data_IF_811596943496
#
_entry.id   IF_811596943496
#
_cell.length_a   1.000
_cell.length_b   1.000
_cell.length_c   1.000
_cell.angle_alpha   90.00
_cell.angle_beta   90.00
_cell.angle_gamma   90.00
#
_symmetry.space_group_name_H-M   'P 1'
#
loop_
_entity.id
_entity.type
_entity.pdbx_description
1 polymer ?
#
# COMPACT_ATOMS: atom_id res chain seq x y z
N UNK A 1 18.06 -15.58 -0.93
CA UNK A 1 18.32 -14.32 -2.15
C UNK A 1 18.69 -13.50 -1.08
N UNK A 2 19.33 -12.14 -1.57
CA UNK A 2 19.69 -11.29 -0.73
C UNK A 2 18.07 -9.81 -0.48
N UNK A 3 18.07 -9.97 0.93
CA UNK A 3 16.51 -8.64 1.03
C UNK A 3 17.27 -7.98 0.38
N UNK A 4 16.38 -6.99 -0.48
CA UNK A 4 16.42 -6.03 -1.59
C UNK A 4 16.94 -4.48 -0.57
N UNK A 5 16.05 -3.80 0.48
CA UNK A 5 16.37 -3.02 1.40
C UNK A 5 18.74 -3.51 1.87
N UNK A 6 18.46 -4.49 2.75
CA UNK A 6 19.68 -4.76 3.35
C UNK A 6 20.86 -4.58 1.95
N UNK A 7 20.84 -4.46 0.88
CA UNK A 7 21.83 -4.45 -0.27
C UNK A 7 21.60 -3.23 -0.45
N UNK A 8 20.58 -2.22 -0.85
CA UNK A 8 21.37 -0.58 -0.64
C UNK A 8 22.00 -0.29 0.65
N UNK A 9 21.63 -0.79 2.03
CA UNK A 9 22.21 -0.39 3.30
C UNK A 9 23.68 -0.73 2.98
N UNK A 10 24.53 -1.80 2.18
CA UNK A 10 25.50 -2.18 2.52
C UNK A 10 26.03 -1.47 1.38
N UNK A 11 25.62 -0.78 0.68
CA UNK A 11 26.30 0.14 -0.78
C UNK A 11 25.93 1.69 0.05
N UNK A 12 26.12 1.89 1.18
CA UNK A 12 26.19 2.79 1.48
C UNK A 12 24.87 4.40 1.79
N UNK A 13 23.48 3.68 1.59
CA UNK A 13 22.58 4.34 1.36
C UNK A 13 22.07 4.54 2.40
N UNK A 14 21.23 5.59 3.17
CA UNK A 14 20.05 5.38 4.42
C UNK A 14 18.78 4.74 3.54
N UNK A 15 18.63 4.08 4.32
CA UNK A 15 17.45 3.32 4.22
C UNK A 15 16.16 3.45 5.22
N UNK A 16 14.97 4.29 4.86
CA UNK A 16 13.94 4.14 5.19
C UNK A 16 12.79 3.79 5.23
N UNK A 17 12.07 2.80 6.17
CA UNK A 17 10.69 2.51 5.85
C UNK A 17 9.84 2.11 6.56
N UNK A 18 8.82 2.98 5.50
CA UNK A 18 7.47 3.53 6.25
C UNK A 18 6.44 2.61 6.03
N UNK A 19 6.07 1.53 7.09
CA UNK A 19 5.15 0.43 6.23
C UNK A 19 4.18 0.67 7.01
N UNK A 20 2.69 0.44 6.82
CA UNK A 20 1.32 0.58 7.51
C UNK A 20 1.12 -0.65 7.51
N UNK A 21 1.91 -1.73 6.98
CA UNK A 21 1.55 -3.03 7.32
C UNK A 21 2.04 -3.92 8.32
N UNK A 22 3.37 -3.40 8.61
CA UNK A 22 4.20 -3.50 9.79
C UNK A 22 3.69 -3.63 11.46
N UNK A 23 3.20 -5.06 11.61
CA UNK A 23 2.80 -5.32 12.96
C UNK A 23 3.95 -4.65 14.08
N UNK A 24 3.52 -3.84 15.09
CA UNK A 24 3.90 -3.17 16.22
C UNK A 24 4.07 -4.33 16.90
N UNK A 25 3.57 -5.28 17.77
CA UNK A 25 3.20 -6.07 18.86
C UNK A 25 3.32 -7.41 18.26
N UNK A 26 4.08 -7.95 19.32
CA UNK A 26 4.59 -9.33 19.45
C UNK A 26 3.94 -10.11 18.50
N UNK A 27 2.16 -9.74 19.34
CA UNK A 27 1.07 -11.07 18.85
C UNK A 27 0.78 -10.83 17.29
N UNK A 28 1.08 -9.53 17.01
CA UNK A 28 0.51 -9.53 15.67
C UNK A 28 1.90 -9.87 14.28
N UNK A 29 3.29 -10.14 15.06
CA UNK A 29 4.27 -10.63 14.77
C UNK A 29 3.79 -11.85 13.86
N UNK A 30 3.29 -12.49 14.97
CA UNK A 30 3.56 -13.99 15.02
C UNK A 30 2.54 -14.56 13.58
N UNK A 31 1.00 -13.44 13.48
CA UNK A 31 0.15 -13.79 12.20
C UNK A 31 0.70 -13.63 11.38
N UNK A 32 1.69 -12.26 10.96
CA UNK A 32 2.56 -11.95 9.42
C UNK A 32 3.96 -12.68 9.51
N UNK A 33 4.63 -13.18 10.76
CA UNK A 33 5.91 -13.78 10.25
C UNK A 33 6.08 -15.06 9.39
N UNK A 34 4.60 -15.87 9.88
CA UNK A 34 4.31 -16.83 9.12
C UNK A 34 4.05 -16.81 7.49
N UNK A 35 4.55 -15.51 7.07
CA UNK A 35 3.70 -15.61 6.13
C UNK A 35 4.75 -14.32 4.80
N UNK A 36 5.36 -13.56 6.36
CA UNK A 36 6.76 -13.11 5.08
C UNK A 36 7.81 -12.84 5.94
N UNK A 37 9.19 -12.62 5.96
CA UNK A 37 10.36 -12.91 6.51
C UNK A 37 11.02 -11.39 6.87
N UNK A 38 9.75 -10.41 6.15
CA UNK A 38 11.09 -8.91 5.37
C UNK A 38 10.05 -8.48 7.29
N UNK A 39 9.07 -9.02 7.97
CA UNK A 39 8.51 -8.44 9.01
C UNK A 39 9.85 -8.95 10.10
N UNK A 40 10.55 -9.94 10.27
CA UNK A 40 12.29 -10.02 11.03
C UNK A 40 12.54 -8.88 11.66
N UNK A 41 12.27 -9.05 12.67
CA UNK A 41 12.81 -7.54 13.74
C UNK A 41 14.64 -7.86 13.29
N UNK A 42 15.20 -9.03 13.45
CA UNK A 42 16.24 -9.06 12.79
C UNK A 42 17.07 -8.62 11.38
N UNK A 43 16.17 -8.89 10.96
CA UNK A 43 16.42 -8.41 9.17
C UNK A 43 16.39 -7.00 9.19
N UNK A 44 14.89 -6.52 9.83
CA UNK A 44 14.65 -4.46 9.74
C UNK A 44 15.69 -4.17 10.22
N UNK A 45 16.60 -4.69 11.46
CA UNK A 45 17.38 -4.13 12.54
C UNK A 45 19.06 -3.77 11.27
N UNK A 46 19.30 -4.84 10.42
CA UNK A 46 20.42 -4.41 9.72
C UNK A 46 20.33 -4.46 8.17
N UNK A 47 18.86 -3.75 8.24
CA UNK A 47 18.47 -3.31 6.54
C UNK A 47 18.07 -1.96 6.44
N UNK A 48 17.70 -1.32 7.81
CA UNK A 48 17.12 -0.38 8.07
C UNK A 48 17.59 0.93 8.77
N UNK A 49 18.01 1.96 8.27
CA UNK A 49 18.61 3.15 9.10
C UNK A 49 17.16 3.90 10.06
N UNK A 50 16.11 3.81 9.46
CA UNK A 50 15.24 3.47 10.10
C UNK A 50 13.32 3.28 10.01
N UNK A 51 12.29 3.50 10.68
CA UNK A 51 11.12 2.75 10.15
C UNK A 51 10.16 3.15 10.98
N UNK A 52 8.81 3.37 10.79
CA UNK A 52 7.72 3.93 11.14
C UNK A 52 7.62 2.78 12.09
N UNK A 53 7.23 3.66 13.08
CA UNK A 53 6.51 3.00 14.98
C UNK A 53 5.99 3.26 15.82
N UNK A 54 4.56 3.59 14.60
CA UNK A 54 3.34 3.54 15.43
C UNK A 54 2.68 3.03 14.37
N UNK A 55 0.97 2.81 14.56
CA UNK A 55 -0.15 2.63 13.67
C UNK A 55 -0.59 3.54 13.02
N UNK A 56 -1.49 3.96 12.12
CA UNK A 56 -1.79 4.60 11.22
C UNK A 56 -2.89 4.20 10.50
N UNK A 57 -4.34 4.54 10.51
CA UNK A 57 -5.65 3.84 9.98
C UNK A 57 -5.23 4.35 8.40
N UNK A 58 -4.80 5.45 8.21
CA UNK A 58 -5.11 5.68 6.62
C UNK A 58 -3.26 6.39 6.01
N UNK A 59 -2.72 5.60 4.56
CA UNK A 59 -1.89 5.78 3.80
C UNK A 59 -1.22 7.35 4.15
N UNK A 60 -1.87 8.76 3.93
CA UNK A 60 -1.64 9.78 4.55
C UNK A 60 -1.26 9.94 5.49
N UNK A 61 -1.41 9.81 6.56
CA UNK A 61 -0.96 9.30 8.07
C UNK A 61 0.52 9.03 7.62
N UNK A 62 0.79 8.07 7.21
CA UNK A 62 2.24 7.44 7.08
C UNK A 62 2.52 8.61 6.43
N UNK A 63 2.50 9.12 5.16
CA UNK A 63 3.52 9.90 4.70
C UNK A 63 3.73 11.30 5.58
N UNK A 64 2.75 11.68 6.00
CA UNK A 64 3.04 12.87 7.15
C UNK A 64 3.83 12.51 8.22
N UNK A 65 3.32 11.32 8.67
CA UNK A 65 4.53 10.98 9.61
C UNK A 65 6.00 10.86 8.82
N UNK A 66 6.17 10.72 7.89
CA UNK A 66 7.51 10.27 7.02
C UNK A 66 7.87 12.03 7.50
N UNK A 67 6.94 12.74 6.57
CA UNK A 67 7.29 14.59 6.38
C UNK A 67 7.87 14.84 7.65
N UNK A 68 7.54 14.81 8.67
CA UNK A 68 7.41 15.67 9.96
C UNK A 68 8.39 14.17 11.19
N UNK A 69 8.78 13.75 11.13
CA UNK A 69 9.62 12.48 11.98
C UNK A 69 10.69 13.49 11.77
N UNK A 70 11.94 13.43 12.38
CA UNK A 70 13.02 13.74 12.34
C UNK A 70 14.27 13.36 11.83
N UNK A 71 14.80 13.39 10.63
CA UNK A 71 15.60 12.37 10.15
C UNK A 71 16.85 12.96 9.68
N UNK A 72 18.19 12.47 9.41
CA UNK A 72 19.00 13.07 8.73
C UNK A 72 19.22 12.38 6.84
N UNK A 73 18.59 12.83 6.14
CA UNK A 73 19.02 12.47 5.04
C UNK A 73 20.48 12.73 4.55
N UNK A 74 20.75 11.67 3.98
CA UNK A 74 22.45 11.24 3.45
C UNK A 74 22.43 12.04 1.97
N UNK A 75 23.96 11.75 1.47
CA UNK A 75 23.82 11.85 0.09
C UNK A 75 23.03 11.02 -0.91
N UNK A 76 22.89 9.66 -0.15
CA UNK A 76 22.23 8.44 -0.85
C UNK A 76 21.04 7.54 0.01
N UNK A 77 19.44 7.89 -0.46
CA UNK A 77 18.67 7.73 0.34
C UNK A 77 17.83 6.76 -0.50
N UNK A 78 17.44 5.33 -0.12
CA UNK A 78 16.42 4.55 -0.26
C UNK A 78 15.47 4.90 0.83
N UNK A 79 14.23 5.72 0.38
CA UNK A 79 12.99 5.72 1.26
C UNK A 79 11.28 4.61 0.24
N UNK A 80 10.70 3.68 1.12
CA UNK A 80 10.08 2.99 0.89
C UNK A 80 9.03 3.25 1.79
N UNK A 81 7.52 3.29 0.88
CA UNK A 81 6.51 3.37 1.69
C UNK A 81 5.88 2.46 0.82
N UNK A 82 5.43 1.38 2.16
CA UNK A 82 4.65 0.33 1.90
C UNK A 82 3.42 0.75 2.62
N UNK A 83 2.11 0.98 1.24
CA UNK A 83 1.07 1.07 1.06
C UNK A 83 -0.34 0.21 1.39
N UNK A 84 -1.39 0.51 2.12
CA UNK A 84 -2.16 -0.45 1.80
C UNK A 84 -2.92 -0.04 0.64
N UNK A 85 -2.79 1.01 0.06
CA UNK A 85 -3.59 1.10 -1.67
C UNK A 85 -5.20 0.81 -1.59
N UNK A 86 -5.20 -0.33 -2.09
CA UNK A 86 -6.57 -1.11 -2.34
C UNK A 86 -6.83 -2.06 -1.86
N UNK A 87 -5.82 -2.91 -0.92
CA UNK A 87 -5.83 -3.87 -0.33
C UNK A 87 -7.17 -4.09 0.31
N UNK A 88 -7.62 -5.21 0.07
CA UNK A 88 -8.81 -6.24 0.87
C UNK A 88 -9.16 -5.64 1.81
N UNK A 89 -10.46 -5.03 2.75
CA UNK A 89 -11.39 -4.74 2.54
C UNK A 89 -11.14 -3.18 1.56
N UNK A 90 -11.46 -2.70 0.51
CA UNK A 90 -11.42 -1.68 -0.23
C UNK A 90 -11.90 -0.33 0.74
N UNK A 91 -13.24 -0.67 1.55
CA UNK A 91 -14.20 0.15 1.78
C UNK A 91 -13.21 0.44 3.61
N UNK A 92 -11.91 0.00 3.80
CA UNK A 92 -11.35 0.21 5.14
C UNK A 92 -10.25 1.32 4.78
N UNK A 93 -10.15 1.61 3.23
CA UNK A 93 -8.78 1.76 2.95
C UNK A 93 -8.60 3.45 2.79
N UNK A 94 -9.88 4.42 2.64
CA UNK A 94 -10.11 5.34 2.45
C UNK A 94 -10.95 6.06 3.74
N UNK A 95 -10.71 7.20 3.80
CA UNK A 95 -11.32 8.31 4.86
C UNK A 95 -12.76 8.26 4.11
N UNK A 96 -13.94 7.69 4.91
CA UNK A 96 -15.13 8.34 4.31
C UNK A 96 -15.81 9.62 4.71
N UNK A 97 -15.30 10.38 3.83
CA UNK A 97 -15.45 12.09 3.84
C UNK A 97 -16.32 12.49 2.48
N UNK A 98 -16.31 13.76 2.36
CA UNK A 98 -17.11 14.47 1.12
C UNK A 98 -16.15 14.13 -0.26
N UNK A 99 -14.73 14.44 0.31
CA UNK A 99 -13.74 14.53 -0.36
C UNK A 99 -12.95 13.15 -1.36
N UNK A 100 -13.45 11.78 -0.68
CA UNK A 100 -12.90 10.65 -1.14
C UNK A 100 -14.11 9.82 -0.81
N UNK A 101 -15.05 10.06 -0.53
CA UNK A 101 -16.80 9.75 -1.02
C UNK A 101 -17.44 9.92 -2.15
N UNK A 102 -16.61 9.35 -3.33
CA UNK A 102 -16.84 9.90 -4.69
C UNK A 102 -17.97 9.45 -5.67
N UNK A 103 -17.59 7.53 -5.70
CA UNK A 103 -18.70 6.73 -6.10
C UNK A 103 -18.98 6.19 -5.47
N UNK A 104 -20.77 5.46 -5.78
CA UNK A 104 -21.30 4.84 -4.93
C UNK A 104 -21.75 3.34 -5.68
N UNK A 105 -22.70 2.41 -5.32
CA UNK A 105 -23.49 1.49 -6.35
C UNK A 105 -24.22 2.19 -7.60
N UNK A 106 -24.79 3.09 -7.35
CA UNK A 106 -25.51 3.94 -8.55
C UNK A 106 -24.65 4.06 -9.66
N UNK A 107 -23.22 4.67 -9.27
CA UNK A 107 -22.08 5.24 -10.50
C UNK A 107 -21.83 3.87 -11.33
N UNK A 108 -22.33 2.51 -10.70
CA UNK A 108 -21.98 1.25 -11.63
C UNK A 108 -22.82 1.13 -12.41
N UNK A 109 -22.55 1.15 -13.97
CA UNK A 109 -23.57 1.04 -14.66
C UNK A 109 -23.70 -0.08 -15.29
N UNK A 110 -22.51 -1.23 -14.90
CA UNK A 110 -22.41 -2.89 -15.66
C UNK A 110 -24.20 -3.31 -15.25
N UNK A 111 -24.51 -3.95 -15.70
CA UNK A 111 -25.40 -5.18 -15.67
C UNK A 111 -25.13 -6.37 -16.14
N UNK A 112 -24.14 -6.97 -16.00
CA UNK A 112 -24.03 -8.26 -15.14
C UNK A 112 -24.70 -8.81 -14.37
N UNK A 113 -24.94 -10.32 -14.81
CA UNK A 113 -26.08 -10.85 -13.58
C UNK A 113 -25.79 -11.09 -12.39
N UNK A 114 -24.75 -10.79 -12.57
CA UNK A 114 -23.77 -11.73 -10.68
C UNK A 114 -23.94 -10.48 -9.60
N UNK A 115 -23.71 -9.17 -10.58
CA UNK A 115 -23.77 -7.84 -9.91
C UNK A 115 -24.84 -7.25 -8.72
N UNK A 116 -24.80 -7.76 -7.72
CA UNK A 116 -25.84 -7.32 -6.92
C UNK A 116 -25.81 -5.47 -6.75
N UNK A 117 -26.62 -5.13 -5.84
CA UNK A 117 -26.31 -3.94 -5.42
C UNK A 117 -25.02 -3.75 -3.91
N UNK A 118 -24.98 -4.64 -3.49
CA UNK A 118 -23.65 -4.86 -2.67
C UNK A 118 -22.48 -4.71 -3.66
N UNK A 119 -22.55 -5.76 -4.43
CA UNK A 119 -21.67 -6.10 -5.29
C UNK A 119 -20.50 -4.58 -5.96
N UNK A 120 -21.44 -4.10 -6.29
CA UNK A 120 -21.72 -2.61 -7.36
C UNK A 120 -21.25 -1.69 -6.16
N UNK A 121 -21.54 -1.91 -4.52
CA UNK A 121 -20.84 -1.23 -3.87
C UNK A 121 -19.13 -1.45 -3.14
N UNK A 122 -19.06 -2.80 -3.73
CA UNK A 122 -17.45 -3.31 -3.50
C UNK A 122 -16.74 -2.92 -4.77
N UNK A 123 -17.61 -2.20 -6.07
CA UNK A 123 -16.76 -2.05 -6.30
C UNK A 123 -16.61 -0.40 -6.53
N UNK A 124 -17.55 0.29 -6.52
CA UNK A 124 -17.47 1.61 -5.61
C UNK A 124 -16.89 2.09 -4.57
N UNK A 125 -16.41 1.14 -3.91
CA UNK A 125 -15.27 1.29 -2.60
C UNK A 125 -13.75 0.88 -2.80
N UNK A 126 -13.98 0.08 -4.03
CA UNK A 126 -12.39 -0.01 -4.68
C UNK A 126 -11.89 1.10 -5.42
N UNK A 127 -12.99 1.62 -5.99
CA UNK A 127 -13.16 3.45 -6.93
C UNK A 127 -12.24 4.36 -6.39
N UNK A 128 -12.90 4.04 -4.98
CA UNK A 128 -12.81 5.66 -3.60
C UNK A 128 -11.49 5.36 -3.01
N UNK A 129 -11.16 3.68 -3.13
CA UNK A 129 -9.97 3.38 -2.27
C UNK A 129 -8.69 4.02 -3.23
N UNK A 130 -9.05 3.89 -4.80
CA UNK A 130 -8.49 3.68 -5.83
C UNK A 130 -8.25 5.38 -5.74
N UNK A 131 -9.29 6.22 -6.26
CA UNK A 131 -9.26 7.50 -6.27
C UNK A 131 -8.06 8.23 -5.04
N UNK A 132 -8.38 7.81 -3.73
CA UNK A 132 -7.44 8.18 -2.58
C UNK A 132 -6.14 7.96 -2.35
N UNK A 133 -5.80 6.87 -3.22
CA UNK A 133 -4.49 6.07 -3.43
C UNK A 133 -3.46 7.22 -4.29
N UNK A 134 -4.59 7.40 -5.32
CA UNK A 134 -4.07 8.49 -6.60
C UNK A 134 -3.32 10.09 -5.78
N UNK A 135 -4.25 9.90 -4.57
CA UNK A 135 -4.37 11.67 -3.85
C UNK A 135 -3.09 11.14 -2.87
N UNK A 136 -2.82 10.12 -1.92
CA UNK A 136 -1.48 9.79 -1.41
C UNK A 136 -0.17 9.63 -2.37
N UNK A 137 -0.19 9.13 -3.39
CA UNK A 137 1.05 8.81 -4.63
C UNK A 137 1.53 10.61 -4.65
N UNK A 138 0.42 11.20 -5.07
CA UNK A 138 0.35 12.44 -5.50
C UNK A 138 1.36 13.46 -4.28
N UNK A 139 0.93 12.96 -3.04
CA UNK A 139 1.65 13.23 -1.88
C UNK A 139 2.75 13.27 -1.76
N UNK A 140 3.24 11.91 -2.15
CA UNK A 140 4.51 11.33 -2.39
C UNK A 140 5.60 12.18 -2.96
N UNK A 141 4.80 12.40 -4.49
CA UNK A 141 5.46 13.05 -5.49
C UNK A 141 6.10 14.42 -5.16
N UNK A 142 4.80 15.28 -3.95
CA UNK A 142 5.01 16.36 -3.82
C UNK A 142 6.06 16.75 -2.48
N UNK A 143 6.59 15.69 -1.85
CA UNK A 143 7.54 15.90 -1.02
C UNK A 143 8.92 15.96 -1.49
N UNK A 144 9.27 15.11 -2.29
CA UNK A 144 10.53 15.07 -2.90
C UNK A 144 10.46 15.95 -4.54
N UNK A 145 9.85 16.88 -4.83
CA UNK A 145 9.81 17.38 -6.10
C UNK A 145 10.68 18.32 -5.81
N UNK A 146 11.45 18.96 -5.29
CA UNK A 146 12.40 19.80 -4.91
C UNK A 146 13.61 19.15 -4.64
N UNK A 147 14.00 17.92 -4.80
CA UNK A 147 15.03 16.75 -4.55
C UNK A 147 15.39 15.60 -5.48
N UNK A 148 16.52 15.89 -6.44
CA UNK A 148 17.27 14.93 -6.96
C UNK A 148 16.88 13.70 -6.81
N UNK A 149 15.74 12.85 -7.21
CA UNK A 149 15.06 11.73 -6.76
C UNK A 149 14.59 10.61 -8.26
N UNK A 150 14.70 9.52 -7.85
CA UNK A 150 13.65 8.86 -8.61
C UNK A 150 12.75 8.62 -7.89
N UNK A 151 11.55 8.29 -8.65
CA UNK A 151 10.45 7.60 -7.76
C UNK A 151 9.75 6.46 -8.99
N UNK A 152 9.40 5.18 -7.87
CA UNK A 152 8.77 4.30 -8.74
C UNK A 152 7.64 4.06 -8.19
N UNK A 153 6.55 3.84 -8.61
CA UNK A 153 5.23 3.57 -7.76
C UNK A 153 5.24 1.81 -8.77
N UNK A 154 4.91 0.91 -7.49
CA UNK A 154 4.30 -0.62 -8.33
C UNK A 154 3.56 -0.87 -7.69
N UNK A 155 2.08 -1.77 -8.12
CA UNK A 155 1.58 -3.01 -7.26
C UNK A 155 2.35 -4.04 -7.21
N UNK A 156 2.08 -4.91 -6.17
CA UNK A 156 2.76 -6.53 -6.00
C UNK A 156 1.87 -7.16 -6.81
N UNK A 157 0.65 -6.65 -6.93
CA UNK A 157 -0.18 -7.95 -7.88
C UNK A 157 -1.47 -7.15 -8.37
N UNK A 158 -2.07 -7.38 -9.30
CA UNK A 158 -3.59 -7.20 -9.64
C UNK A 158 -4.48 -7.63 -8.90
N UNK A 159 -5.83 -7.40 -8.21
CA UNK A 159 -7.00 -7.30 -8.02
C UNK A 159 -8.31 -7.80 -8.80
N UNK A 160 -9.05 -8.62 -8.51
CA UNK A 160 -10.47 -9.15 -9.33
C UNK A 160 -11.71 -8.21 -8.41
N UNK A 161 -12.09 -7.61 -8.83
CA UNK A 161 -13.25 -6.84 -8.40
C UNK A 161 -14.44 -6.86 -9.29
N UNK A 162 -15.15 -8.45 -9.42
CA UNK A 162 -15.79 -8.96 -10.47
C UNK A 162 -16.17 -8.39 -11.96
N UNK A 163 -14.80 -8.14 -12.30
CA UNK A 163 -14.62 -7.77 -13.70
C UNK A 163 -14.62 -8.60 -14.64
N UNK A 164 -14.64 -10.02 -14.59
CA UNK A 164 -14.74 -10.88 -15.50
C UNK A 164 -15.45 -12.25 -14.69
N UNK A 165 -15.74 -12.20 -13.50
CA UNK A 165 -16.79 -13.21 -13.02
C UNK A 165 -17.49 -12.96 -11.75
N UNK A 166 -18.05 -13.46 -11.04
CA UNK A 166 -18.40 -13.46 -9.55
C UNK A 166 -17.26 -13.49 -8.76
N UNK A 167 -16.63 -12.89 -8.14
CA UNK A 167 -15.29 -13.31 -7.66
C UNK A 167 -14.92 -11.96 -6.93
N UNK A 168 -14.07 -11.65 -5.82
CA UNK A 168 -13.51 -10.53 -5.28
C UNK A 168 -12.28 -10.74 -4.79
N UNK A 169 -10.94 -10.27 -4.91
CA UNK A 169 -9.92 -10.23 -4.24
C UNK A 169 -8.47 -10.86 -5.14
N UNK A 170 -7.61 -11.36 -4.68
CA UNK A 170 -6.64 -11.95 -5.69
C UNK A 170 -7.30 -13.24 -5.62
N UNK A 171 -6.77 -13.23 -7.10
CA UNK A 171 -7.03 -15.02 -7.74
C UNK A 171 -5.74 -14.91 -8.13
N UNK A 172 -4.99 -16.41 -7.75
CA UNK A 172 -4.26 -17.20 -8.96
C UNK A 172 -5.07 -17.57 -10.05
N UNK A 173 -5.25 -16.98 -10.80
CA UNK A 173 -5.24 -17.64 -12.56
C UNK A 173 -4.32 -17.95 -13.39
N UNK A 174 -4.31 -18.86 -13.86
CA UNK A 174 -3.28 -19.54 -14.72
C UNK A 174 -3.97 -18.71 -15.90
N UNK A 175 -3.20 -18.94 -16.78
CA UNK A 175 -3.67 -17.84 -18.48
C UNK A 175 -4.52 -18.09 -19.04
N UNK A 176 -5.04 -19.34 -19.01
CA UNK A 176 -6.02 -20.02 -19.31
C UNK A 176 -7.83 -19.78 -18.68
N UNK A 177 -7.46 -19.25 -17.81
CA UNK A 177 -9.24 -18.43 -17.44
C UNK A 177 -9.51 -17.27 -17.51
N UNK A 178 -8.65 -16.44 -18.57
CA UNK A 178 -9.54 -15.13 -18.81
C UNK A 178 -9.55 -15.32 -20.41
N UNK A 179 -10.15 -16.17 -20.91
CA UNK A 179 -10.59 -16.79 -21.89
C UNK A 179 -12.55 -15.88 -22.53
#
# INVERSE_FOLDING_TARGET
KPFFPTIFKKSGFNVYNWDIQRPLNPSEFWFFANNSFIFDPTLSRVSYTAAANKHFDYDDQLIEDFATTPKKLGKYNLVIFHLWGQHVDAACRYPHNKKFNHFTAKDIKRIDSYLTERKKQDIADYDNATYYNDYVVGHIIDLFRNSNSVIIYISDHGEEVYDYRDSKGRVNATAGQYK
#
